data_IF_349001079309
#
_entry.id   IF_349001079309
#
_cell.length_a   1.000
_cell.length_b   1.000
_cell.length_c   1.000
_cell.angle_alpha   90.00
_cell.angle_beta   90.00
_cell.angle_gamma   90.00
#
_symmetry.space_group_name_H-M   'P 1'
#
loop_
_entity.id
_entity.type
_entity.pdbx_description
1 polymer ?
#
# COMPACT_ATOMS: atom_id res chain seq x y z
N UNK A 1 6.89 2.28 9.98
CA UNK A 1 7.34 3.39 8.50
C UNK A 1 8.26 3.98 9.46
N UNK A 2 8.86 4.00 10.07
CA UNK A 2 9.52 4.92 11.08
C UNK A 2 11.40 4.62 10.56
N UNK A 3 11.76 3.67 10.03
CA UNK A 3 13.14 3.13 9.39
C UNK A 3 13.46 4.11 8.21
N UNK A 4 12.42 3.91 7.15
CA UNK A 4 12.41 4.22 6.00
C UNK A 4 12.64 6.32 5.46
N UNK A 5 11.93 6.59 5.95
CA UNK A 5 12.02 8.35 5.77
C UNK A 5 13.23 8.94 5.81
N UNK A 6 14.57 8.40 6.51
CA UNK A 6 15.62 8.84 6.61
C UNK A 6 16.88 8.79 5.67
N UNK A 7 16.09 7.84 4.68
CA UNK A 7 16.34 6.99 3.46
C UNK A 7 15.54 8.07 2.01
N UNK A 8 15.04 8.92 2.30
CA UNK A 8 14.05 9.41 1.44
C UNK A 8 13.12 8.22 0.50
N UNK A 9 13.01 7.00 1.40
CA UNK A 9 11.49 6.11 0.98
C UNK A 9 10.30 6.31 1.95
N UNK A 10 9.74 6.48 0.92
CA UNK A 10 7.94 6.60 1.45
C UNK A 10 6.90 5.43 1.40
N UNK A 11 6.31 5.22 1.82
CA UNK A 11 5.12 3.71 1.89
C UNK A 11 3.90 4.43 1.44
N UNK A 12 3.08 3.88 0.76
CA UNK A 12 1.40 4.57 0.38
C UNK A 12 0.87 2.91 0.58
N UNK A 13 -0.56 3.09 1.05
CA UNK A 13 -0.88 2.30 0.83
C UNK A 13 -1.77 2.62 -0.94
N UNK A 14 -2.16 1.57 -1.51
CA UNK A 14 -2.58 2.26 -3.05
C UNK A 14 -3.58 1.06 -3.48
N UNK A 15 -4.34 1.05 -4.31
CA UNK A 15 -5.31 0.43 -4.88
C UNK A 15 -5.06 -1.00 -5.68
N UNK A 16 -4.96 -2.08 -5.11
CA UNK A 16 -4.65 -3.41 -5.42
C UNK A 16 -4.40 -3.62 -7.18
N UNK A 17 -5.72 -2.63 -7.64
CA UNK A 17 -5.58 -2.70 -8.96
C UNK A 17 -4.47 -1.83 -9.82
N UNK A 18 -3.87 -0.86 -9.20
CA UNK A 18 -2.84 0.49 -9.74
C UNK A 18 -1.89 -0.32 -10.14
N UNK A 19 -2.10 0.26 -11.55
CA UNK A 19 -0.47 0.12 -12.27
C UNK A 19 1.01 1.21 -11.59
N UNK A 20 1.88 0.57 -11.18
CA UNK A 20 3.51 1.40 -11.18
C UNK A 20 3.23 2.84 -11.84
N UNK A 21 3.00 2.96 -13.23
CA UNK A 21 2.81 3.92 -13.37
C UNK A 21 2.30 5.14 -13.63
N UNK A 22 0.80 4.97 -13.07
CA UNK A 22 -0.46 5.73 -12.68
C UNK A 22 0.03 5.61 -11.32
N UNK A 23 0.52 5.38 -10.64
CA UNK A 23 1.25 5.21 -9.12
C UNK A 23 2.33 6.90 -9.34
N UNK A 24 3.03 6.43 -9.75
CA UNK A 24 4.16 7.83 -9.97
C UNK A 24 3.61 8.86 -10.73
N UNK A 25 2.41 9.00 -11.93
CA UNK A 25 2.45 10.29 -12.38
C UNK A 25 1.27 10.68 -11.08
N UNK A 26 0.23 10.16 -10.10
CA UNK A 26 -0.28 10.77 -9.43
C UNK A 26 0.48 11.55 -8.28
N UNK A 27 1.79 10.82 -7.97
CA UNK A 27 2.38 11.10 -6.97
C UNK A 27 3.41 12.29 -7.02
N UNK A 28 3.38 12.65 -8.37
CA UNK A 28 4.42 13.14 -8.98
C UNK A 28 3.18 14.65 -9.51
N UNK A 29 2.36 14.52 -9.62
CA UNK A 29 1.05 15.42 -9.11
C UNK A 29 0.52 15.77 -8.37
N UNK A 30 0.46 15.35 -7.35
CA UNK A 30 -0.08 15.67 -5.72
C UNK A 30 0.89 16.71 -5.06
N UNK A 31 1.92 15.92 -5.20
CA UNK A 31 3.14 16.39 -4.20
C UNK A 31 4.42 17.39 -5.33
N UNK A 32 4.04 17.37 -6.52
CA UNK A 32 4.88 17.98 -7.14
C UNK A 32 6.55 18.41 -6.93
N UNK A 33 6.90 16.43 -6.77
CA UNK A 33 8.29 16.01 -6.59
C UNK A 33 8.21 15.06 -7.76
N UNK A 34 9.71 15.29 -7.89
CA UNK A 34 9.93 13.85 -9.27
C UNK A 34 10.08 12.55 -8.39
N UNK A 35 9.48 11.34 -8.33
CA UNK A 35 9.94 10.02 -8.42
C UNK A 35 10.45 9.17 -8.96
N UNK A 36 11.78 8.40 -8.59
CA UNK A 36 13.14 8.02 -9.43
C UNK A 36 12.56 6.36 -9.68
N UNK A 37 12.09 5.73 -8.50
CA UNK A 37 11.70 4.62 -8.90
C UNK A 37 10.33 4.02 -7.45
N UNK A 38 9.54 3.42 -8.00
CA UNK A 38 8.58 2.44 -7.41
C UNK A 38 8.48 1.48 -7.19
N UNK A 39 8.32 0.72 -5.77
CA UNK A 39 8.47 -0.80 -5.35
C UNK A 39 7.07 -1.01 -5.03
N UNK A 40 6.40 -1.85 -4.93
CA UNK A 40 4.78 -2.23 -5.12
C UNK A 40 4.77 -4.11 -4.91
N UNK A 41 4.13 -3.90 -3.64
CA UNK A 41 3.91 -5.44 -3.05
C UNK A 41 2.25 -5.74 -2.30
N UNK A 42 2.02 -6.68 -3.04
CA UNK A 42 0.83 -7.22 -2.56
C UNK A 42 0.54 -7.76 -0.93
N UNK A 43 -0.22 -6.84 -0.21
CA UNK A 43 -0.58 -7.47 1.32
C UNK A 43 -1.51 -8.34 1.37
N UNK A 44 -1.78 -9.47 1.84
CA UNK A 44 -2.81 -10.16 2.03
C UNK A 44 -3.33 -9.74 3.69
N UNK A 45 -4.47 -9.35 3.45
CA UNK A 45 -4.85 -9.28 5.00
C UNK A 45 -4.92 -10.01 5.90
N UNK A 46 -4.95 -9.83 7.49
CA UNK A 46 -4.88 -10.87 8.53
C UNK A 46 -6.18 -11.23 8.47
N UNK A 47 -6.33 -12.76 8.59
CA UNK A 47 -7.46 -13.80 8.80
C UNK A 47 -7.71 -12.68 10.80
N UNK A 48 -9.33 -12.39 10.67
CA UNK A 48 -9.40 -12.26 11.87
C UNK A 48 -10.74 -13.33 12.62
N UNK A 49 -10.22 -13.87 13.17
CA UNK A 49 -11.64 -15.01 14.27
C UNK A 49 -12.07 -14.31 14.61
N UNK A 50 -14.04 -14.34 14.66
CA UNK A 50 -14.61 -14.06 15.41
C UNK A 50 -15.37 -14.32 16.32
N UNK A 51 -15.60 -14.27 17.03
CA UNK A 51 -16.12 -14.93 18.64
C UNK A 51 -17.19 -15.76 18.34
N UNK A 52 -18.29 -15.67 17.73
CA UNK A 52 -19.45 -15.87 17.43
C UNK A 52 -20.32 -16.58 16.55
N UNK A 53 -19.31 -16.66 15.45
CA UNK A 53 -19.32 -17.23 13.87
C UNK A 53 -18.47 -18.04 13.25
N UNK A 54 -18.96 -19.19 12.62
CA UNK A 54 -17.81 -20.44 12.10
C UNK A 54 -17.12 -20.00 10.64
N UNK A 55 -17.64 -18.69 10.53
CA UNK A 55 -16.90 -18.25 9.63
C UNK A 55 -15.70 -17.40 10.02
N UNK A 56 -14.29 -17.50 9.20
CA UNK A 56 -12.92 -16.73 9.35
C UNK A 56 -13.20 -15.16 8.81
N UNK A 57 -13.42 -14.38 9.04
CA UNK A 57 -13.58 -13.30 8.87
C UNK A 57 -11.99 -12.60 8.34
N UNK A 58 -11.84 -12.32 6.65
CA UNK A 58 -10.39 -11.27 6.27
C UNK A 58 -10.72 -9.81 6.41
N UNK A 59 -9.42 -9.32 7.15
CA UNK A 59 -9.17 -8.12 6.64
C UNK A 59 -9.10 -7.90 5.19
N UNK A 60 -9.71 -6.56 4.64
CA UNK A 60 -8.89 -6.50 3.24
C UNK A 60 -7.62 -6.60 2.42
N UNK A 61 -7.26 -7.27 1.54
CA UNK A 61 -6.14 -6.79 0.92
C UNK A 61 -5.94 -5.65 0.53
N UNK A 62 -4.69 -5.26 0.80
CA UNK A 62 -3.75 -3.93 0.32
C UNK A 62 -2.62 -3.82 -0.20
#
# INVERSE_FOLDING_TARGET
MAAMQKRGTYTFLVDTKANKNEIKHAVEKVFSVKVDRVRTIMVKGKSKRMKNLVLEGRRKDV
#
